data_IF_573254396794
#
_entry.id   IF_573254396794
#
_cell.length_a   1.000
_cell.length_b   1.000
_cell.length_c   1.000
_cell.angle_alpha   90.00
_cell.angle_beta   90.00
_cell.angle_gamma   90.00
#
_symmetry.space_group_name_H-M   'P 1'
#
loop_
_entity.id
_entity.type
_entity.pdbx_description
1 polymer ?
#
# COMPACT_ATOMS: atom_id res chain seq x y z
N UNK A 1 -13.54 -4.26 7.97
CA UNK A 1 -13.88 -5.10 7.15
C UNK A 1 -14.47 -4.42 5.69
N UNK A 2 -16.05 -3.56 5.73
CA UNK A 2 -16.75 -3.05 4.93
C UNK A 2 -15.79 -2.25 3.81
N UNK A 3 -15.16 -1.29 4.23
CA UNK A 3 -14.51 -0.02 3.51
C UNK A 3 -13.27 -1.42 2.15
N UNK A 4 -12.76 -2.53 3.21
CA UNK A 4 -11.83 -3.56 2.34
C UNK A 4 -12.81 -4.18 1.23
N UNK A 5 -13.90 -4.67 1.93
CA UNK A 5 -14.78 -5.43 1.17
C UNK A 5 -15.47 -4.06 -0.24
N UNK A 6 -15.24 -3.11 -0.03
CA UNK A 6 -15.66 -2.15 -0.45
C UNK A 6 -15.10 -1.98 -2.30
N UNK A 7 -13.71 -1.38 -1.65
CA UNK A 7 -12.28 -1.36 -2.40
C UNK A 7 -11.94 -2.67 -3.22
N UNK A 8 -12.10 -3.87 -2.93
CA UNK A 8 -11.77 -5.26 -3.82
C UNK A 8 -12.74 -5.91 -3.54
N UNK A 9 -13.35 -5.83 -4.46
CA UNK A 9 -15.18 -6.69 -4.75
C UNK A 9 -14.87 -8.02 -5.27
N UNK A 10 -13.82 -8.40 -5.07
CA UNK A 10 -13.57 -9.61 -5.84
C UNK A 10 -14.24 -10.48 -4.17
N UNK A 11 -13.92 -12.54 -4.55
CA UNK A 11 -14.31 -12.97 -3.22
C UNK A 11 -12.89 -12.91 -2.61
N UNK A 12 -13.16 -13.09 -1.00
CA UNK A 12 -12.15 -13.47 -0.10
C UNK A 12 -12.50 -13.86 1.28
N UNK A 13 -11.90 -14.43 1.60
CA UNK A 13 -12.31 -15.13 3.13
C UNK A 13 -13.60 -13.98 4.12
N UNK A 14 -12.82 -12.92 3.81
CA UNK A 14 -14.63 -11.83 4.47
C UNK A 14 -13.84 -11.74 6.32
N UNK A 15 -12.42 -12.30 6.61
CA UNK A 15 -12.39 -12.36 8.16
C UNK A 15 -10.61 -12.45 8.23
N UNK A 16 -10.26 -11.75 9.39
CA UNK A 16 -8.44 -11.96 9.26
C UNK A 16 -8.60 -12.30 10.87
N UNK A 17 -7.24 -13.10 10.98
CA UNK A 17 -6.86 -13.07 12.38
C UNK A 17 -6.07 -12.22 12.67
N UNK A 18 -6.37 -11.86 13.72
CA UNK A 18 -5.11 -10.65 14.39
C UNK A 18 -4.44 -10.98 15.61
N UNK A 19 -3.16 -10.95 15.87
CA UNK A 19 -2.34 -11.16 16.89
C UNK A 19 -1.90 -10.26 17.60
N UNK A 20 -2.05 -10.00 18.97
CA UNK A 20 -1.40 -8.87 19.19
C UNK A 20 -0.31 -9.19 20.41
N UNK A 21 0.74 -9.37 20.23
CA UNK A 21 2.05 -9.51 21.14
C UNK A 21 1.57 -8.73 22.64
N UNK A 22 2.43 -9.16 23.55
CA UNK A 22 2.62 -7.89 24.84
C UNK A 22 3.46 -7.29 24.51
N UNK A 23 4.84 -7.34 23.44
CA UNK A 23 5.78 -6.64 23.47
C UNK A 23 6.40 -6.60 21.99
N UNK A 24 6.94 -5.65 21.89
CA UNK A 24 7.54 -5.84 20.45
C UNK A 24 8.93 -6.82 19.84
N UNK A 25 9.47 -7.51 20.90
CA UNK A 25 9.93 -8.66 20.88
C UNK A 25 9.52 -10.17 20.39
N UNK A 26 8.31 -9.64 21.34
CA UNK A 26 7.43 -11.03 20.85
C UNK A 26 7.35 -10.94 19.56
N UNK A 27 6.26 -9.74 19.47
CA UNK A 27 6.25 -9.54 17.71
C UNK A 27 7.58 -10.26 16.74
N UNK A 28 8.63 -9.42 17.08
CA UNK A 28 9.97 -9.83 16.34
C UNK A 28 10.23 -11.40 15.96
N UNK A 29 9.75 -12.01 17.33
CA UNK A 29 9.70 -13.57 17.36
C UNK A 29 8.62 -14.28 16.59
N UNK A 30 7.61 -13.98 16.44
CA UNK A 30 6.22 -14.40 15.91
C UNK A 30 7.19 -14.42 14.41
N UNK A 31 7.84 -13.30 13.71
CA UNK A 31 7.80 -13.06 12.62
C UNK A 31 9.24 -13.23 12.01
N UNK A 32 10.26 -13.60 12.98
CA UNK A 32 11.36 -14.17 12.54
C UNK A 32 12.42 -13.44 11.74
N UNK A 33 12.03 -12.16 12.67
CA UNK A 33 13.26 -11.20 11.54
C UNK A 33 13.61 -10.08 13.27
N UNK A 34 14.64 -9.25 13.33
CA UNK A 34 14.74 -8.15 14.42
C UNK A 34 13.63 -7.52 14.72
N UNK A 35 13.91 -6.97 15.94
CA UNK A 35 12.50 -6.32 16.75
C UNK A 35 13.08 -4.59 15.81
N UNK A 36 14.21 -4.26 15.59
CA UNK A 36 14.76 -3.10 14.73
C UNK A 36 13.88 -2.97 13.28
N UNK A 37 13.46 -3.89 12.68
CA UNK A 37 12.74 -4.01 11.49
C UNK A 37 11.34 -3.66 11.68
N UNK A 38 10.56 -3.19 12.90
CA UNK A 38 9.33 -3.41 13.32
C UNK A 38 8.88 -1.68 14.05
N UNK A 39 9.98 -0.90 14.50
CA UNK A 39 9.79 -0.25 15.07
C UNK A 39 9.19 1.01 14.29
N UNK A 40 8.62 1.90 14.78
CA UNK A 40 7.56 2.66 13.92
C UNK A 40 6.53 1.83 13.38
N UNK A 41 6.13 1.05 12.57
CA UNK A 41 5.26 0.11 12.35
C UNK A 41 4.18 0.07 13.47
N UNK A 42 2.66 0.33 12.95
CA UNK A 42 2.00 -0.29 13.79
C UNK A 42 1.37 -1.43 13.74
N UNK A 43 1.32 -2.60 12.30
CA UNK A 43 1.19 -3.77 12.27
C UNK A 43 1.92 -4.30 10.83
N UNK A 44 2.05 -5.50 10.74
CA UNK A 44 2.34 -6.14 9.91
C UNK A 44 1.32 -7.40 9.12
N UNK A 45 1.15 -7.61 7.73
CA UNK A 45 0.42 -8.71 7.63
C UNK A 45 1.36 -9.42 7.34
N UNK A 46 1.08 -11.06 7.64
CA UNK A 46 2.64 -12.28 6.97
C UNK A 46 1.64 -13.05 6.76
N UNK A 47 1.80 -13.69 5.61
CA UNK A 47 1.37 -14.83 4.78
C UNK A 47 2.22 -15.33 3.50
N UNK A 48 1.78 -16.42 2.81
CA UNK A 48 2.65 -16.89 1.91
C UNK A 48 2.12 -15.87 0.34
N UNK A 49 2.51 -15.27 -0.34
CA UNK A 49 2.36 -14.73 -1.78
C UNK A 49 2.40 -15.96 -2.95
N UNK A 50 1.50 -15.55 -3.62
CA UNK A 50 1.06 -16.44 -4.80
C UNK A 50 0.74 -17.96 -5.23
N UNK A 51 0.87 -18.78 -3.62
CA UNK A 51 0.40 -20.06 -3.39
C UNK A 51 -1.52 -20.23 -3.08
N UNK A 52 -1.88 -19.66 -3.61
CA UNK A 52 -3.47 -19.97 -3.50
C UNK A 52 -4.13 -19.12 -2.57
N UNK A 53 -5.52 -19.56 -2.18
CA UNK A 53 -5.89 -19.00 -0.52
C UNK A 53 -4.41 -19.25 0.58
N UNK A 54 -4.03 -18.85 1.49
CA UNK A 54 -3.12 -18.90 2.22
C UNK A 54 -3.57 -18.98 3.53
N UNK A 55 -4.02 -19.99 3.64
CA UNK A 55 -4.90 -20.16 4.94
C UNK A 55 -3.93 -20.07 6.23
N UNK A 56 -3.18 -19.22 6.25
CA UNK A 56 -2.05 -18.69 7.67
C UNK A 56 -2.18 -17.02 7.55
N UNK A 57 -2.60 -16.49 6.66
CA UNK A 57 -2.77 -14.68 6.32
C UNK A 57 -2.98 -14.27 7.75
N UNK A 58 -2.34 -12.87 8.61
CA UNK A 58 -2.55 -12.52 9.74
C UNK A 58 -1.80 -11.53 9.75
N UNK A 59 -2.67 -10.33 10.56
CA UNK A 59 -1.93 -9.20 10.65
C UNK A 59 -1.57 -9.50 12.04
N UNK A 60 0.07 -8.98 12.29
CA UNK A 60 0.33 -9.18 13.26
C UNK A 60 0.79 -7.78 14.14
N UNK A 61 0.15 -7.42 15.03
CA UNK A 61 0.70 -5.83 15.57
C UNK A 61 1.81 -5.34 16.39
N UNK A 62 2.28 -4.40 16.34
CA UNK A 62 3.01 -4.34 17.17
C UNK A 62 2.43 -3.48 17.97
N UNK A 63 2.28 -3.32 19.42
CA UNK A 63 2.17 -2.97 20.25
C UNK A 63 2.49 -1.53 21.04
N UNK A 64 3.54 -1.06 20.87
CA UNK A 64 4.07 0.21 20.85
C UNK A 64 3.73 1.34 19.48
N UNK A 65 4.05 0.89 18.60
CA UNK A 65 3.47 1.52 17.48
C UNK A 65 2.25 1.64 17.55
N UNK A 66 1.41 0.81 17.57
CA UNK A 66 -0.45 1.23 17.44
C UNK A 66 -0.32 1.81 18.80
N UNK A 67 0.20 1.93 19.91
CA UNK A 67 -0.31 2.47 21.14
C UNK A 67 -0.49 4.00 20.57
N UNK A 68 0.15 4.34 19.88
CA UNK A 68 0.62 5.82 19.55
C UNK A 68 -0.26 6.37 18.35
N UNK A 69 -0.92 5.37 17.91
CA UNK A 69 -2.00 6.06 16.59
C UNK A 69 -3.47 6.06 17.51
N UNK A 70 -3.38 7.72 17.36
CA UNK A 70 -5.06 8.02 16.93
C UNK A 70 -5.97 6.74 16.46
N UNK A 71 -7.05 6.74 17.15
CA UNK A 71 -8.56 5.83 16.56
C UNK A 71 -8.36 5.56 15.21
N UNK A 72 -7.96 7.04 14.26
CA UNK A 72 -8.21 7.03 13.14
C UNK A 72 -6.41 5.96 12.26
N UNK A 73 -5.76 6.34 12.80
CA UNK A 73 -4.37 5.95 12.59
C UNK A 73 -4.65 4.85 12.13
N UNK A 74 -4.84 3.91 14.12
CA UNK A 74 -5.46 2.54 13.73
C UNK A 74 -6.35 1.84 13.18
N UNK A 75 -7.17 2.63 12.77
CA UNK A 75 -8.25 2.34 11.36
C UNK A 75 -7.59 1.96 10.47
N UNK A 76 -6.84 3.44 9.81
CA UNK A 76 -6.06 2.84 8.59
C UNK A 76 -4.82 2.20 8.62
N UNK A 77 -4.57 1.88 9.33
CA UNK A 77 -3.05 0.61 9.34
C UNK A 77 -3.96 -0.67 9.56
N UNK A 78 -5.20 -0.98 10.30
CA UNK A 78 -6.03 -2.53 10.26
C UNK A 78 -6.73 -2.72 9.47
N UNK A 79 -7.06 -1.15 8.45
CA UNK A 79 -7.40 -1.54 6.87
C UNK A 79 -6.56 -1.78 5.62
N UNK A 80 -5.26 -1.00 5.74
CA UNK A 80 -4.44 -1.25 4.67
C UNK A 80 -3.89 -2.86 5.18
N UNK A 81 -3.60 -3.30 6.36
CA UNK A 81 -3.13 -4.77 6.39
C UNK A 81 -4.15 -5.67 6.01
N UNK A 82 -5.33 -5.62 6.53
CA UNK A 82 -6.55 -6.26 6.02
C UNK A 82 -6.82 -6.28 4.56
N UNK A 83 -6.36 -5.23 3.79
CA UNK A 83 -6.55 -5.33 2.57
C UNK A 83 -5.49 -6.26 1.97
N UNK A 84 -4.56 -6.44 2.24
CA UNK A 84 -3.25 -7.68 1.96
C UNK A 84 -3.41 -8.65 2.09
N UNK A 85 -4.21 -8.71 3.20
CA UNK A 85 -4.92 -10.58 3.39
C UNK A 85 -6.17 -10.38 2.08
N UNK A 86 -6.87 -9.44 2.05
CA UNK A 86 -8.12 -9.70 1.10
C UNK A 86 -7.63 -9.91 -0.42
N UNK A 87 -7.00 -9.04 -0.99
CA UNK A 87 -5.89 -9.24 -2.03
C UNK A 87 -4.79 -9.96 -2.25
N UNK A 88 -4.65 -11.07 -1.20
CA UNK A 88 -3.58 -11.82 -0.94
C UNK A 88 -3.66 -12.95 -2.70
N UNK A 89 -5.10 -13.69 -2.33
CA UNK A 89 -5.13 -14.63 -3.59
C UNK A 89 -4.43 -13.99 -5.03
N UNK A 90 -5.24 -12.89 -5.25
CA UNK A 90 -4.44 -11.92 -6.60
C UNK A 90 -3.14 -11.75 -6.43
N UNK A 91 -1.87 -11.40 -5.83
CA UNK A 91 -0.87 -10.77 -5.39
C UNK A 91 0.33 -11.77 -5.57
N UNK A 92 1.26 -11.57 -6.21
CA UNK A 92 2.82 -12.69 -7.04
C UNK A 92 3.67 -12.13 -6.10
N UNK A 93 4.85 -12.72 -6.60
CA UNK A 93 5.87 -12.30 -6.71
C UNK A 93 6.40 -11.00 -8.21
N UNK A 94 5.25 -11.11 -8.92
CA UNK A 94 5.57 -10.34 -9.89
C UNK A 94 4.66 -8.99 -9.76
N UNK A 95 3.61 -8.61 -8.82
CA UNK A 95 2.70 -7.47 -8.41
C UNK A 95 4.03 -6.65 -7.89
N UNK A 96 4.31 -5.59 -8.31
CA UNK A 96 5.27 -4.33 -8.32
C UNK A 96 4.34 -4.09 -6.85
N UNK A 97 5.90 -3.80 -5.69
CA UNK A 97 5.36 -3.34 -4.52
C UNK A 97 4.42 -1.63 -4.29
N UNK A 98 4.55 -0.89 -5.15
CA UNK A 98 3.91 0.27 -5.52
C UNK A 98 2.69 0.26 -5.72
N UNK A 99 2.38 -1.26 -6.54
CA UNK A 99 0.84 -1.45 -6.55
C UNK A 99 0.02 -2.11 -5.50
N UNK A 100 0.97 -2.80 -4.84
CA UNK A 100 0.69 -3.62 -3.59
C UNK A 100 0.29 -2.79 -2.23
N UNK A 101 1.24 -2.20 -2.24
CA UNK A 101 1.55 -0.67 -0.70
C UNK A 101 0.62 0.16 -1.43
N UNK A 102 0.37 0.85 -2.43
CA UNK A 102 -0.28 1.86 -2.84
C UNK A 102 -1.88 1.55 -2.91
N UNK A 103 -2.19 0.27 -2.84
CA UNK A 103 -3.82 -0.47 -2.99
C UNK A 103 -4.37 -0.50 -1.36
N UNK A 104 -3.31 -0.62 -0.79
CA UNK A 104 -3.67 -0.98 0.61
C UNK A 104 -3.44 0.49 0.98
N UNK A 105 -3.36 0.98 0.46
CA UNK A 105 -3.12 3.11 1.43
C UNK A 105 -4.36 3.08 0.62
N UNK A 106 -4.55 3.16 -0.70
CA UNK A 106 -6.12 3.88 -1.32
C UNK A 106 -7.21 3.54 -0.47
N UNK A 107 -6.92 1.85 -0.41
CA UNK A 107 -8.31 1.34 0.46
C UNK A 107 -8.59 1.85 1.90
N UNK A 108 -7.15 2.34 2.89
CA UNK A 108 -7.18 2.61 3.72
C UNK A 108 -7.47 4.37 4.13
N UNK A 109 -7.43 4.92 3.12
CA UNK A 109 -7.40 6.32 2.93
C UNK A 109 -8.94 6.66 2.96
N UNK A 110 -9.78 5.84 2.26
CA UNK A 110 -10.90 6.10 1.62
C UNK A 110 -12.25 6.67 2.88
N UNK A 111 -12.85 8.15 2.38
CA UNK A 111 -13.46 8.40 3.18
C UNK A 111 -13.27 8.54 4.32
N UNK A 112 -11.67 8.92 4.93
CA UNK A 112 -10.99 9.93 5.72
C UNK A 112 -11.21 11.48 5.37
N UNK A 113 -11.35 11.98 4.18
CA UNK A 113 -11.66 13.68 4.34
C UNK A 113 -10.06 14.17 4.25
N UNK A 114 -9.22 13.29 4.03
CA UNK A 114 -7.70 13.70 4.22
C UNK A 114 -7.16 14.33 2.68
N UNK A 115 -6.78 15.18 2.60
CA UNK A 115 -6.36 16.08 1.44
C UNK A 115 -4.68 14.76 1.11
N UNK A 116 -4.45 14.95 -0.19
CA UNK A 116 -3.07 14.63 -0.24
C UNK A 116 -1.89 15.11 0.30
N UNK A 117 -1.74 16.29 0.77
CA UNK A 117 -0.63 16.69 1.66
C UNK A 117 -0.69 16.26 2.74
N UNK A 118 -2.06 15.87 3.39
CA UNK A 118 -2.29 15.47 4.78
C UNK A 118 -1.85 14.38 4.96
N UNK A 119 -2.10 13.17 4.13
CA UNK A 119 -1.77 11.55 3.81
C UNK A 119 -0.31 11.59 3.31
N UNK A 120 0.53 12.46 2.37
CA UNK A 120 1.73 12.25 2.07
C UNK A 120 2.55 13.53 2.33
N UNK A 121 3.00 13.99 3.60
CA UNK A 121 3.04 14.62 3.99
C UNK A 121 4.70 15.39 3.87
N UNK A 122 5.45 14.16 3.58
CA UNK A 122 7.13 14.33 3.12
C UNK A 122 7.54 13.79 1.76
N UNK A 123 6.55 13.68 0.68
CA UNK A 123 5.76 14.07 -0.69
C UNK A 123 5.62 15.09 -0.92
N UNK A 124 4.73 15.83 -0.21
CA UNK A 124 4.42 17.04 -0.52
C UNK A 124 5.62 18.19 -0.39
N UNK A 125 6.00 17.70 0.85
CA UNK A 125 7.51 18.70 1.24
C UNK A 125 8.48 18.83 0.42
N UNK A 126 8.52 17.44 -0.35
CA UNK A 126 9.61 17.49 -1.19
C UNK A 126 9.12 17.99 -2.91
N UNK A 127 8.15 17.69 -3.24
CA UNK A 127 7.32 18.07 -4.65
C UNK A 127 7.23 19.95 -4.71
N UNK A 128 6.98 20.42 -3.35
CA UNK A 128 7.11 21.76 -3.20
C UNK A 128 8.48 22.86 -3.09
N UNK A 129 9.56 21.76 -2.74
CA UNK A 129 10.58 21.96 -2.81
C UNK A 129 11.42 21.56 -4.57
N UNK A 130 10.61 21.27 -5.65
CA UNK A 130 10.70 21.00 -7.06
C UNK A 130 11.53 19.52 -7.03
N UNK A 131 11.39 18.88 -5.89
CA UNK A 131 12.06 17.59 -5.90
C UNK A 131 11.28 16.15 -6.48
N UNK A 132 10.64 16.67 -7.94
CA UNK A 132 9.61 15.59 -8.19
C UNK A 132 10.29 14.59 -8.44
N UNK A 133 9.63 13.13 -7.82
CA UNK A 133 9.88 11.90 -8.33
C UNK A 133 10.50 11.88 -10.10
N UNK A 134 11.62 11.09 -10.50
CA UNK A 134 11.62 10.50 -11.98
C UNK A 134 10.75 9.61 -11.84
N UNK A 135 10.61 8.33 -11.51
CA UNK A 135 9.44 7.30 -11.70
C UNK A 135 8.90 7.26 -10.85
N UNK A 136 8.12 6.00 -10.59
CA UNK A 136 7.37 5.34 -9.60
C UNK A 136 8.42 4.61 -8.41
N UNK A 137 7.63 4.18 -7.60
CA UNK A 137 8.71 3.84 -6.02
C UNK A 137 8.92 2.11 -6.84
N UNK A 138 10.14 2.16 -6.56
CA UNK A 138 10.66 0.81 -6.79
C UNK A 138 10.59 -0.33 -5.55
N UNK A 139 10.89 -1.60 -6.43
CA UNK A 139 10.47 -2.66 -4.92
C UNK A 139 11.23 -2.03 -3.63
N UNK A 140 12.91 -1.74 -3.74
CA UNK A 140 13.69 -1.24 -3.15
C UNK A 140 13.35 -0.28 -2.10
N UNK A 141 12.40 0.61 -2.41
CA UNK A 141 12.25 1.70 -1.85
C UNK A 141 10.99 1.45 -0.65
N UNK A 142 11.02 0.29 -0.58
CA UNK A 142 9.75 -0.32 0.67
C UNK A 142 10.60 -0.79 1.45
N UNK A 143 11.95 -0.75 1.63
CA UNK A 143 13.08 -1.93 2.62
C UNK A 143 12.77 -1.31 3.95
N UNK A 144 12.60 -1.83 5.16
CA UNK A 144 12.65 -1.42 6.49
C UNK A 144 14.00 -1.30 6.46
N UNK A 145 14.47 -0.45 7.73
CA UNK A 145 16.35 -0.21 8.07
C UNK A 145 16.97 0.98 7.21
N UNK A 146 15.69 1.23 6.15
CA UNK A 146 16.73 2.82 5.53
C UNK A 146 16.65 4.25 6.27
N UNK A 147 16.09 4.85 4.95
CA UNK A 147 15.83 6.69 5.41
C UNK A 147 14.08 6.24 5.85
N UNK A 148 13.66 7.14 6.87
CA UNK A 148 12.64 6.95 7.63
C UNK A 148 11.75 7.78 6.53
N UNK A 149 11.88 8.70 5.91
CA UNK A 149 11.54 9.87 5.00
C UNK A 149 11.62 9.42 3.62
N UNK A 150 12.56 8.85 3.00
CA UNK A 150 12.32 8.30 1.70
C UNK A 150 11.47 7.12 1.28
N UNK A 151 11.05 6.45 2.35
CA UNK A 151 10.45 5.29 2.55
C UNK A 151 8.53 5.60 2.99
N UNK A 152 9.12 6.78 3.45
CA UNK A 152 7.45 7.51 3.66
C UNK A 152 7.06 8.40 2.29
N UNK A 153 7.80 8.39 1.47
CA UNK A 153 7.91 9.22 0.20
C UNK A 153 7.84 8.07 -0.72
N UNK A 154 7.95 7.06 -0.72
CA UNK A 154 8.17 5.52 -1.52
C UNK A 154 5.65 5.25 -0.98
N UNK A 155 5.55 5.39 0.10
CA UNK A 155 4.82 4.86 0.31
C UNK A 155 3.26 5.85 -0.36
N UNK A 156 4.06 7.69 0.01
CA UNK A 156 2.78 8.66 -0.45
C UNK A 156 2.81 8.27 -1.72
N UNK A 157 4.16 7.97 -2.46
CA UNK A 157 3.81 8.05 -4.03
C UNK A 157 3.23 6.76 -4.74
N UNK A 158 3.47 5.57 -3.81
CA UNK A 158 2.41 4.31 -4.69
C UNK A 158 0.96 4.53 -4.30
N UNK A 159 0.50 5.29 -2.95
CA UNK A 159 -0.45 5.76 -2.62
C UNK A 159 -1.52 6.68 -4.10
N UNK A 160 -0.98 7.93 -4.32
CA UNK A 160 -1.49 8.69 -5.18
C UNK A 160 -1.26 8.02 -6.44
N UNK A 161 0.04 7.25 -7.02
CA UNK A 161 -0.44 6.51 -8.29
C UNK A 161 -2.03 5.47 -8.43
N UNK A 162 -2.31 4.88 -7.33
CA UNK A 162 -3.57 4.50 -7.31
C UNK A 162 -4.44 4.70 -7.30
N UNK A 163 -4.19 6.21 -6.52
CA UNK A 163 -5.64 6.77 -6.71
C UNK A 163 -5.93 7.91 -8.09
N UNK A 164 -4.96 8.23 -8.57
CA UNK A 164 -4.85 8.62 -9.71
C UNK A 164 -5.30 7.63 -11.04
N UNK A 165 -5.04 6.33 -10.64
CA UNK A 165 -5.81 5.37 -11.69
C UNK A 165 -7.17 5.00 -11.13
N UNK A 166 -7.69 4.85 -9.90
CA UNK A 166 -9.14 5.10 -9.79
C UNK A 166 -9.43 6.42 -10.01
N UNK A 167 -9.35 7.64 -9.92
CA UNK A 167 -9.52 8.89 -9.86
C UNK A 167 -10.12 8.79 -11.31
N UNK A 168 -9.03 8.34 -12.57
CA UNK A 168 -8.87 8.55 -13.87
C UNK A 168 -9.57 7.51 -14.49
N UNK A 169 -9.14 6.53 -14.46
CA UNK A 169 -10.04 5.28 -15.02
C UNK A 169 -11.16 4.52 -14.74
N UNK A 170 -10.98 4.84 -13.14
CA UNK A 170 -12.33 4.29 -12.91
C UNK A 170 -11.60 3.21 -11.27
N UNK A 171 -12.44 2.80 -10.39
CA UNK A 171 -11.79 2.12 -8.90
C UNK A 171 -11.74 0.35 -9.92
N UNK A 172 -12.76 -0.13 -10.62
CA UNK A 172 -12.71 -1.16 -11.59
C UNK A 172 -11.47 -1.62 -12.27
N UNK A 173 -10.93 -0.21 -12.58
CA UNK A 173 -9.62 -0.57 -13.22
C UNK A 173 -8.29 -0.70 -12.52
N UNK A 174 -8.35 0.11 -11.90
CA UNK A 174 -7.34 -0.74 -10.33
C UNK A 174 -6.89 -1.57 -10.23
N UNK A 175 -8.72 -2.22 -10.24
CA UNK A 175 -8.65 -3.38 -9.28
C UNK A 175 -8.51 -4.43 -10.16
N UNK A 176 -8.90 -4.32 -11.59
CA UNK A 176 -8.59 -5.09 -12.66
C UNK A 176 -7.04 -4.93 -13.12
N UNK A 177 -6.30 -4.08 -12.89
CA UNK A 177 -4.63 -4.05 -13.28
C UNK A 177 -4.15 -4.41 -12.06
N UNK A 178 -4.74 -4.83 -10.64
CA UNK A 178 -3.99 -5.18 -9.58
C UNK A 178 -4.19 -7.55 -9.90
N UNK A 179 -5.25 -7.42 -10.79
CA UNK A 179 -5.36 -8.71 -10.83
C UNK A 179 -4.85 -9.16 -12.05
N UNK A 180 -4.39 -8.37 -12.88
CA UNK A 180 -3.56 -8.67 -13.95
C UNK A 180 -1.75 -8.91 -13.97
N UNK A 181 -1.22 -7.69 -13.10
CA UNK A 181 -0.27 -7.55 -12.65
C UNK A 181 0.45 -8.40 -11.95
N UNK A 182 -0.64 -9.53 -10.85
CA UNK A 182 0.08 -10.60 -10.12
C UNK A 182 -0.24 -11.65 -11.05
N UNK A 183 -0.31 -11.48 -12.17
CA UNK A 183 -0.15 -12.94 -13.35
C UNK A 183 0.57 -12.77 -14.62
N UNK A 184 0.89 -11.55 -14.97
CA UNK A 184 1.59 -10.80 -16.21
C UNK A 184 2.39 -10.00 -15.86
N UNK A 185 3.55 -9.31 -16.45
CA UNK A 185 4.07 -8.26 -16.48
C UNK A 185 3.61 -7.13 -16.61
N UNK A 186 3.64 -6.13 -15.61
CA UNK A 186 3.33 -4.58 -15.74
C UNK A 186 3.31 -3.90 -17.23
N UNK A 187 4.57 -4.45 -18.03
CA UNK A 187 4.32 -3.57 -19.36
C UNK A 187 3.28 -4.34 -20.07
N UNK A 188 2.29 -5.55 -19.93
CA UNK A 188 1.28 -5.64 -20.81
C UNK A 188 0.03 -5.58 -19.63
N UNK A 189 0.06 -5.39 -18.74
CA UNK A 189 -1.27 -5.49 -17.79
C UNK A 189 -1.77 -3.83 -18.08
N UNK A 190 -0.65 -3.04 -17.85
CA UNK A 190 -1.19 -0.96 -18.45
C UNK A 190 -1.40 -1.03 -19.50
N UNK A 191 -0.91 -1.25 -20.76
CA UNK A 191 -1.93 -1.26 -22.15
C UNK A 191 -3.31 -1.69 -22.47
N UNK A 192 -3.64 -2.96 -21.57
CA UNK A 192 -4.72 -3.63 -21.57
C UNK A 192 -5.77 -3.01 -20.69
N UNK A 193 -5.06 -2.13 -19.69
CA UNK A 193 -6.33 -1.88 -18.31
C UNK A 193 -6.57 0.02 -18.52
N UNK A 194 -4.85 0.33 -18.70
CA UNK A 194 -5.24 1.72 -19.06
C UNK A 194 -4.97 2.26 -20.20
N UNK A 195 -4.79 2.02 -21.19
CA UNK A 195 -4.20 1.94 -22.30
C UNK A 195 -3.20 3.20 -22.26
N UNK A 196 -2.17 2.91 -21.60
CA UNK A 196 -0.83 3.53 -21.07
C UNK A 196 0.02 2.65 -21.15
N UNK A 197 1.71 3.07 -21.32
CA UNK A 197 2.96 1.93 -21.10
C UNK A 197 3.26 2.55 -19.78
N UNK A 198 4.62 1.93 -19.12
CA UNK A 198 4.87 2.38 -18.05
C UNK A 198 5.89 3.85 -18.10
N UNK A 199 6.21 4.69 -19.24
CA UNK A 199 6.64 5.55 -19.21
C UNK A 199 5.11 6.64 -19.55
N UNK A 200 3.75 6.29 -19.78
CA UNK A 200 2.86 7.30 -20.15
C UNK A 200 2.33 7.02 -18.73
N UNK A 201 2.38 6.30 -17.50
CA UNK A 201 1.77 6.20 -16.47
C UNK A 201 2.83 7.08 -15.81
N UNK A 202 3.69 6.72 -15.59
CA UNK A 202 4.99 7.66 -15.27
C UNK A 202 4.61 9.19 -15.31
N UNK A 203 4.15 9.42 -16.45
CA UNK A 203 4.13 11.11 -16.70
C UNK A 203 2.84 11.73 -16.25
N UNK A 204 2.09 10.84 -16.19
CA UNK A 204 0.24 10.73 -15.83
C UNK A 204 0.73 10.99 -14.36
N UNK A 205 1.37 10.21 -13.17
CA UNK A 205 1.73 10.32 -12.36
C UNK A 205 2.28 11.41 -11.79
N UNK A 206 3.34 11.77 -12.32
CA UNK A 206 3.63 13.05 -12.26
C UNK A 206 3.41 14.36 -12.24
N UNK A 207 2.58 14.54 -13.14
CA UNK A 207 1.30 15.25 -13.32
C UNK A 207 0.63 15.34 -12.08
N UNK A 208 0.27 14.70 -11.88
CA UNK A 208 -1.02 14.59 -10.74
C UNK A 208 -0.39 14.66 -9.79
N UNK A 209 0.91 14.13 -8.97
CA UNK A 209 1.63 14.79 -7.76
C UNK A 209 1.84 16.37 -8.03
N UNK A 210 1.80 16.78 -8.90
CA UNK A 210 1.93 18.42 -9.13
C UNK A 210 1.02 19.42 -8.85
N UNK A 211 -0.46 18.97 -9.29
CA UNK A 211 -1.77 18.94 -9.13
C UNK A 211 -2.56 18.67 -7.79
N UNK A 212 -1.71 17.87 -7.57
CA UNK A 212 -2.18 17.81 -5.50
C UNK A 212 -1.51 18.26 -4.36
N UNK A 213 -0.27 17.88 -4.75
CA UNK A 213 0.38 18.22 -3.94
C UNK A 213 1.43 19.79 -3.75
N UNK A 214 0.85 20.17 -4.62
CA UNK A 214 1.19 21.96 -4.59
C UNK A 214 0.02 22.57 -4.66
N UNK A 215 0.59 23.78 -3.72
CA UNK A 215 -0.46 24.61 -2.88
C UNK A 215 -1.40 25.38 -4.08
#
# INVERSE_FOLDING_TARGET
MAAVTAAWPQRWAGRVVVLVPGTLDAMAALLGRPASDYRGLGAVTTGRVGAGPAPADRVVVNPEGYAELSEEGRRIVLTHETTHVATRAATSPRTPLWLSEGFADWAAYRGTGRTAAEAAPELARAVRRGELPGALPADEAFGFGGDPEALARAYGGAWLACRLIADRWGEAALVRLYQKAGREPLATALPETLALDPAGLTRAWQTYLTQELKP
#
